data_IF_569107179419
#
_entry.id   IF_569107179419
#
_cell.length_a   1.000
_cell.length_b   1.000
_cell.length_c   1.000
_cell.angle_alpha   90.00
_cell.angle_beta   90.00
_cell.angle_gamma   90.00
#
_symmetry.space_group_name_H-M   'P 1'
#
loop_
_entity.id
_entity.type
_entity.pdbx_description
1 polymer ?
#
# COMPACT_ATOMS: atom_id res chain seq x y z
N UNK A 1 12.25 19.01 0.68
CA UNK A 1 13.12 18.50 1.71
C UNK A 1 13.72 17.75 0.96
N UNK A 2 15.31 17.96 1.27
CA UNK A 2 15.85 17.00 0.41
C UNK A 2 16.17 15.77 2.02
N UNK A 3 15.66 14.69 1.31
CA UNK A 3 16.02 13.07 2.52
C UNK A 3 17.08 13.38 2.26
N UNK A 4 18.16 12.71 3.21
CA UNK A 4 19.44 12.47 3.05
C UNK A 4 19.74 11.14 2.31
N UNK A 5 20.68 10.27 1.95
CA UNK A 5 20.59 9.49 1.31
C UNK A 5 20.48 8.39 2.21
N UNK A 6 20.97 8.51 3.60
CA UNK A 6 20.54 7.68 4.58
C UNK A 6 18.96 7.43 4.83
N UNK A 7 18.39 8.80 4.61
CA UNK A 7 17.24 8.70 5.32
C UNK A 7 15.84 8.15 4.29
N UNK A 8 16.68 7.86 3.04
CA UNK A 8 15.81 7.58 1.87
C UNK A 8 15.91 5.96 1.43
N UNK A 9 17.23 5.43 2.48
CA UNK A 9 17.59 4.32 2.37
C UNK A 9 16.61 3.78 3.15
N UNK A 10 16.64 3.97 4.36
CA UNK A 10 16.05 3.41 5.37
C UNK A 10 14.07 3.97 4.85
N UNK A 11 13.90 4.18 4.48
CA UNK A 11 12.44 4.49 3.68
C UNK A 11 12.06 3.13 2.73
N UNK A 12 12.79 3.03 2.09
CA UNK A 12 12.84 2.33 0.90
C UNK A 12 12.87 0.20 1.64
N UNK A 13 14.25 0.82 2.84
CA UNK A 13 13.98 -0.61 3.44
C UNK A 13 12.72 -0.67 4.14
N UNK A 14 12.19 0.34 4.59
CA UNK A 14 11.10 -0.05 5.34
C UNK A 14 9.94 -0.18 4.80
N UNK A 15 9.58 0.48 3.20
CA UNK A 15 8.64 0.08 2.07
C UNK A 15 8.54 -1.29 1.66
N UNK A 16 10.12 -1.51 1.38
CA UNK A 16 9.87 -3.79 0.78
C UNK A 16 9.61 -4.03 1.93
N UNK A 17 9.80 -3.63 3.11
CA UNK A 17 9.79 -5.25 4.49
C UNK A 17 8.22 -4.64 4.84
N UNK A 18 7.45 -3.70 4.22
CA UNK A 18 5.78 -3.62 4.80
C UNK A 18 4.99 -4.11 3.44
N UNK A 19 5.49 -4.44 2.38
CA UNK A 19 5.51 -4.85 0.96
C UNK A 19 5.52 -5.74 1.13
N UNK A 20 6.73 -6.69 1.47
CA UNK A 20 6.77 -8.23 1.70
C UNK A 20 5.84 -9.07 2.88
N UNK A 21 5.25 -8.08 3.80
CA UNK A 21 4.33 -8.49 4.97
C UNK A 21 2.84 -8.28 3.96
N UNK A 22 2.33 -7.64 3.20
CA UNK A 22 1.50 -6.83 2.52
C UNK A 22 0.72 -8.44 1.61
N UNK A 23 2.10 -8.30 0.97
CA UNK A 23 1.64 -9.79 -0.25
C UNK A 23 1.92 -11.34 0.66
N UNK A 24 2.64 -11.35 1.82
CA UNK A 24 2.12 -12.89 2.34
C UNK A 24 1.30 -12.54 2.73
N UNK A 25 0.58 -11.81 3.66
CA UNK A 25 -0.78 -11.97 3.98
C UNK A 25 -1.86 -12.13 2.68
N UNK A 26 -2.11 -11.54 1.76
CA UNK A 26 -3.19 -12.16 0.44
C UNK A 26 -2.54 -13.74 0.55
N UNK A 27 -1.19 -13.97 0.44
CA UNK A 27 -1.16 -15.45 -0.05
C UNK A 27 -1.84 -16.34 1.12
N UNK A 28 -1.10 -15.91 2.60
CA UNK A 28 -1.85 -17.12 3.65
C UNK A 28 -3.36 -16.99 3.71
N UNK A 29 -3.98 -15.59 3.58
CA UNK A 29 -5.37 -15.65 3.73
C UNK A 29 -6.31 -16.73 2.52
N UNK A 30 -5.52 -16.43 0.99
CA UNK A 30 -5.93 -17.42 -0.03
C UNK A 30 -5.87 -18.23 0.35
N UNK A 31 -4.84 -19.13 1.21
CA UNK A 31 -3.90 -20.22 1.24
C UNK A 31 -5.54 -20.86 2.53
N UNK A 32 -5.78 -19.81 3.35
CA UNK A 32 -6.66 -20.30 4.69
C UNK A 32 -8.18 -20.83 3.52
N UNK A 33 -8.30 -19.58 3.03
CA UNK A 33 -9.43 -19.52 2.31
C UNK A 33 -9.57 -21.24 1.06
N UNK A 34 -8.46 -22.02 1.06
CA UNK A 34 -8.34 -22.89 0.00
C UNK A 34 -7.75 -23.02 -1.27
N UNK A 35 -6.87 -21.90 -0.93
CA UNK A 35 -6.56 -21.73 -2.31
C UNK A 35 -4.84 -21.49 -2.47
N UNK A 36 -4.32 -22.50 -2.40
CA UNK A 36 -2.41 -23.20 -2.27
C UNK A 36 -1.75 -22.31 -3.36
N UNK A 37 -2.28 -21.96 -4.49
CA UNK A 37 -1.59 -21.40 -5.47
C UNK A 37 -0.55 -21.02 -5.20
N UNK A 38 -0.46 -20.14 -4.62
CA UNK A 38 0.45 -18.65 -3.86
C UNK A 38 1.43 -19.80 -3.20
N UNK A 39 1.38 -20.62 -2.58
CA UNK A 39 1.95 -21.54 -1.30
C UNK A 39 2.90 -22.10 -2.55
N UNK A 40 2.20 -22.99 -3.42
CA UNK A 40 2.49 -23.71 -4.13
C UNK A 40 3.63 -22.98 -5.05
N UNK A 41 3.75 -22.25 -5.37
CA UNK A 41 4.72 -21.02 -6.02
C UNK A 41 5.70 -20.30 -5.35
N UNK A 42 5.85 -20.92 -3.78
CA UNK A 42 6.57 -20.41 -3.39
C UNK A 42 6.10 -19.08 -3.12
N UNK A 43 5.42 -18.12 -2.66
CA UNK A 43 5.17 -17.18 -2.28
C UNK A 43 5.11 -16.53 -0.91
N UNK A 44 4.62 -17.88 -0.13
CA UNK A 44 5.14 -18.15 1.39
C UNK A 44 6.52 -17.62 2.16
N UNK A 45 7.05 -16.23 1.69
CA UNK A 45 8.10 -16.18 1.64
C UNK A 45 8.53 -14.52 2.18
N UNK A 46 9.52 -14.32 3.33
CA UNK A 46 9.76 -12.89 3.69
C UNK A 46 11.30 -12.55 2.71
N UNK A 47 11.35 -13.08 1.70
CA UNK A 47 12.65 -12.72 1.23
C UNK A 47 12.26 -11.77 0.17
N UNK A 48 12.25 -10.64 0.10
CA UNK A 48 11.51 -9.50 -0.76
C UNK A 48 12.12 -9.88 -2.24
N UNK A 49 12.92 -10.28 -2.76
CA UNK A 49 13.26 -10.60 -3.90
C UNK A 49 12.14 -11.52 -4.64
N UNK A 50 11.45 -12.25 -4.04
CA UNK A 50 10.10 -13.20 -4.01
C UNK A 50 8.72 -12.32 -4.97
N UNK A 51 8.55 -11.27 -4.16
CA UNK A 51 7.55 -10.39 -3.96
C UNK A 51 7.87 -8.52 -4.67
N UNK A 52 9.25 -8.37 -4.92
CA UNK A 52 9.38 -7.58 -5.51
C UNK A 52 9.83 -7.54 -7.43
N UNK A 53 9.98 -6.94 -8.38
CA UNK A 53 10.39 -6.95 -9.65
C UNK A 53 11.28 -5.84 -9.70
N UNK A 54 11.86 -6.01 -10.74
CA UNK A 54 13.55 -5.04 -11.24
C UNK A 54 12.81 -3.77 -11.74
N UNK A 55 11.47 -3.45 -12.06
CA UNK A 55 10.78 -2.20 -12.38
C UNK A 55 10.21 -1.40 -11.27
N UNK A 56 9.61 -2.53 -10.18
CA UNK A 56 9.14 -2.16 -8.79
C UNK A 56 10.23 -1.68 -7.93
N UNK A 57 11.41 -1.73 -8.20
CA UNK A 57 12.44 -1.39 -7.49
C UNK A 57 13.23 0.51 -8.17
N UNK A 58 13.32 0.27 -9.23
CA UNK A 58 13.74 0.68 -9.93
C UNK A 58 13.00 2.30 -10.45
N UNK A 59 11.57 2.25 -10.19
CA UNK A 59 10.37 3.07 -10.59
C UNK A 59 10.46 3.74 -9.55
N UNK A 60 10.14 3.80 -7.97
CA UNK A 60 11.03 4.39 -6.70
C UNK A 60 11.96 5.66 -7.05
N UNK A 61 13.36 4.78 -7.00
CA UNK A 61 14.40 5.06 -7.31
C UNK A 61 14.52 6.25 -8.58
N UNK A 62 14.05 5.89 -9.94
CA UNK A 62 13.54 7.11 -10.66
C UNK A 62 12.73 8.50 -10.34
N UNK A 63 11.40 8.08 -10.08
CA UNK A 63 10.90 9.28 -9.32
C UNK A 63 11.39 10.28 -8.65
N UNK A 64 12.28 9.58 -7.22
CA UNK A 64 12.54 9.94 -6.53
C UNK A 64 13.82 11.22 -6.94
N UNK A 65 14.81 11.16 -8.00
CA UNK A 65 15.51 11.54 -8.86
C UNK A 65 15.38 12.78 -9.67
N UNK A 66 13.89 12.33 -10.08
CA UNK A 66 13.15 13.78 -10.53
C UNK A 66 12.14 14.61 -9.73
N UNK A 67 12.20 14.30 -8.58
CA UNK A 67 11.35 14.95 -7.30
C UNK A 67 10.37 14.53 -7.73
N UNK A 68 9.38 13.62 -8.21
CA UNK A 68 8.02 13.09 -8.24
C UNK A 68 7.60 12.35 -7.55
N UNK A 69 6.40 12.59 -6.97
CA UNK A 69 6.06 11.39 -5.60
C UNK A 69 6.37 10.37 -5.69
N UNK A 70 7.08 9.03 -5.03
CA UNK A 70 7.30 7.97 -5.24
C UNK A 70 6.44 7.01 -4.94
N UNK A 71 6.41 6.27 -5.81
CA UNK A 71 5.39 5.22 -5.72
C UNK A 71 5.98 3.86 -6.22
N UNK A 72 5.62 2.63 -5.80
CA UNK A 72 5.96 1.19 -6.36
C UNK A 72 5.15 0.45 -6.35
N UNK A 73 5.29 -1.15 -6.63
CA UNK A 73 4.42 -2.03 -7.00
C UNK A 73 5.00 -3.39 -7.09
N UNK A 74 4.61 -4.12 -6.10
CA UNK A 74 4.80 -5.47 -6.33
C UNK A 74 4.29 -6.17 -7.02
N UNK A 75 5.10 -7.65 -7.16
CA UNK A 75 5.22 -8.76 -7.90
C UNK A 75 3.22 -9.06 -7.68
N UNK A 76 2.11 -9.37 -7.91
CA UNK A 76 1.12 -9.35 -7.39
C UNK A 76 0.74 -10.96 -7.05
N UNK A 77 0.49 -11.37 -6.07
CA UNK A 77 0.06 -12.78 -5.88
C UNK A 77 -0.55 -13.25 -6.51
N UNK A 78 -0.28 -14.80 -6.67
CA UNK A 78 -1.29 -15.47 -8.04
C UNK A 78 -2.49 -15.75 -6.99
N UNK A 79 -3.30 -16.14 -7.86
CA UNK A 79 -4.36 -16.82 -6.72
C UNK A 79 -5.41 -17.26 -7.74
N UNK A 80 -6.22 -18.56 -7.84
CA UNK A 80 -7.41 -18.69 -8.19
C UNK A 80 -8.55 -19.50 -7.42
N UNK A 81 -9.31 -18.39 -8.04
CA UNK A 81 -10.94 -17.85 -7.66
C UNK A 81 -11.48 -19.57 -7.62
N UNK A 82 -11.00 -20.47 -9.35
CA UNK A 82 -11.99 -21.71 -8.35
C UNK A 82 -11.88 -22.37 -7.13
N UNK A 83 -10.58 -22.02 -6.70
CA UNK A 83 -10.21 -22.86 -5.34
C UNK A 83 -11.14 -22.51 -4.35
N UNK A 84 -11.53 -21.36 -4.02
CA UNK A 84 -12.72 -20.31 -3.03
C UNK A 84 -13.76 -21.64 -3.09
N UNK A 85 -14.30 -21.90 -1.82
CA UNK A 85 -15.35 -22.36 -1.91
C UNK A 85 -16.44 -21.07 -1.81
N UNK A 86 -16.66 -19.62 -1.67
CA UNK A 86 -16.93 -18.89 -2.05
C UNK A 86 -16.64 -17.81 -2.20
N UNK A 87 -16.34 -17.75 -3.98
CA UNK A 87 -15.15 -16.97 -4.70
C UNK A 87 -15.53 -15.18 -4.65
N UNK A 88 -16.58 -15.18 -4.40
CA UNK A 88 -17.30 -13.73 -4.59
C UNK A 88 -16.54 -13.19 -2.93
N UNK A 89 -17.26 -13.72 -2.13
CA UNK A 89 -16.93 -13.53 -0.57
C UNK A 89 -15.12 -13.41 -0.27
N UNK A 90 -14.95 -14.50 -0.50
CA UNK A 90 -13.38 -14.96 -0.19
C UNK A 90 -12.21 -14.19 -1.32
N UNK A 91 -12.42 -13.74 -2.22
CA UNK A 91 -11.81 -12.86 -3.09
C UNK A 91 -11.66 -11.20 -2.23
N UNK A 92 -12.92 -10.70 -2.01
CA UNK A 92 -12.90 -9.75 -0.86
C UNK A 92 -12.23 -9.76 -0.21
N UNK A 93 -12.26 -10.85 0.93
CA UNK A 93 -11.85 -11.24 1.85
C UNK A 93 -9.92 -11.54 1.87
N UNK A 94 -9.67 -11.67 0.80
CA UNK A 94 -7.92 -11.73 0.49
C UNK A 94 -7.80 -10.54 0.21
N UNK A 95 -8.80 -9.61 -0.70
CA UNK A 95 -8.40 -7.96 -1.23
C UNK A 95 -8.31 -7.51 0.04
N UNK A 96 -8.85 -7.43 1.35
CA UNK A 96 -9.08 -6.16 2.24
C UNK A 96 -8.02 -6.89 3.36
N UNK A 97 -7.42 -8.42 3.39
CA UNK A 97 -6.56 -8.42 4.28
C UNK A 97 -5.38 -7.85 4.52
N UNK A 98 -5.01 -7.85 3.48
CA UNK A 98 -3.52 -6.68 3.03
C UNK A 98 -3.35 -5.41 3.47
N UNK A 99 -4.34 -4.59 3.38
CA UNK A 99 -4.60 -3.39 3.48
C UNK A 99 -4.54 -3.30 4.68
N UNK A 100 -5.72 -4.30 5.45
CA UNK A 100 -5.64 -4.20 7.03
C UNK A 100 -4.60 -4.50 8.09
N UNK A 101 -3.54 -5.68 7.17
CA UNK A 101 -2.66 -5.50 7.98
C UNK A 101 -1.56 -4.46 7.84
N UNK A 102 -1.78 -3.91 6.96
CA UNK A 102 -0.59 -2.69 7.00
C UNK A 102 -1.46 -1.21 7.88
N UNK A 103 -2.92 -1.07 7.90
CA UNK A 103 -3.44 -0.53 9.06
C UNK A 103 -2.83 -0.66 10.34
N UNK A 104 -2.85 -2.21 10.88
CA UNK A 104 -2.57 -2.53 12.55
C UNK A 104 -1.13 -2.64 12.00
N UNK A 105 -0.09 -2.51 11.08
CA UNK A 105 1.30 -1.93 11.34
C UNK A 105 1.42 -0.73 11.42
N UNK A 106 0.76 0.17 11.36
CA UNK A 106 0.51 1.72 10.94
C UNK A 106 0.19 2.35 12.66
N UNK A 107 -1.07 1.25 13.02
CA UNK A 107 -1.37 1.94 14.60
C UNK A 107 -0.62 1.33 15.68
N UNK A 108 0.16 0.18 15.70
CA UNK A 108 1.53 -0.42 15.91
C UNK A 108 2.15 0.58 16.47
N UNK A 109 3.06 1.25 15.01
CA UNK A 109 3.80 2.07 14.99
C UNK A 109 3.33 3.08 15.92
N UNK A 110 2.57 3.94 15.78
CA UNK A 110 1.75 5.10 16.53
C UNK A 110 1.84 4.67 17.92
N UNK A 111 1.34 3.98 18.34
CA UNK A 111 1.59 3.26 19.77
C UNK A 111 2.86 3.50 19.98
N UNK A 112 4.08 2.89 19.93
CA UNK A 112 5.00 2.68 19.77
C UNK A 112 5.67 4.06 19.96
N UNK A 113 5.85 5.25 19.23
CA UNK A 113 5.87 6.28 19.12
C UNK A 113 5.38 6.97 20.51
N UNK A 114 4.29 6.66 20.95
CA UNK A 114 3.56 6.93 22.15
C UNK A 114 4.30 6.37 23.37
N UNK A 115 5.09 5.54 23.27
CA UNK A 115 6.16 4.49 24.45
C UNK A 115 7.41 5.82 24.76
N UNK A 116 7.06 7.20 25.38
CA UNK A 116 8.27 7.63 25.71
C UNK A 116 9.27 7.03 26.81
N UNK A 117 10.35 6.07 26.32
CA UNK A 117 11.17 5.47 27.28
C UNK A 117 12.28 6.42 27.58
N UNK A 118 11.82 7.61 28.92
CA UNK A 118 12.77 7.86 29.26
C UNK A 118 14.33 7.70 29.58
N UNK A 119 14.43 6.58 29.63
CA UNK A 119 15.29 5.76 29.88
C UNK A 119 16.70 6.08 28.88
N UNK A 120 16.13 6.03 27.51
CA UNK A 120 17.27 6.72 26.63
C UNK A 120 17.55 8.01 26.21
N UNK A 121 18.83 8.15 26.39
CA UNK A 121 19.46 9.54 25.31
C UNK A 121 18.50 10.22 24.26
N UNK A 122 18.67 11.36 24.25
CA UNK A 122 17.78 12.09 23.35
C UNK A 122 17.54 12.01 21.96
N UNK A 123 19.35 12.10 21.63
CA UNK A 123 19.85 11.37 19.93
C UNK A 123 18.88 10.02 19.75
N UNK A 124 18.76 8.85 20.80
CA UNK A 124 18.25 7.66 20.17
C UNK A 124 16.88 7.56 20.26
N UNK A 125 16.22 8.42 20.60
CA UNK A 125 14.49 9.05 20.80
C UNK A 125 14.03 9.99 19.69
N UNK A 126 15.29 10.26 19.28
CA UNK A 126 15.17 10.77 17.55
C UNK A 126 14.63 9.68 16.70
N UNK A 127 15.99 9.31 16.60
CA UNK A 127 15.99 8.06 15.62
C UNK A 127 14.62 7.19 15.52
N UNK A 128 14.45 7.11 16.84
CA UNK A 128 13.10 5.72 17.11
C UNK A 128 11.74 6.38 16.82
N UNK A 129 11.70 7.92 17.18
CA UNK A 129 10.73 8.38 16.64
C UNK A 129 10.61 8.82 15.32
N UNK A 130 11.49 8.98 14.69
CA UNK A 130 11.52 8.65 12.97
C UNK A 130 11.59 7.57 12.41
N UNK A 131 11.97 6.45 13.19
CA UNK A 131 11.55 4.61 12.55
C UNK A 131 10.27 5.19 12.58
N UNK A 132 9.38 4.96 13.76
CA UNK A 132 8.17 4.92 14.08
C UNK A 132 7.26 5.91 12.91
N UNK A 133 7.75 6.64 13.02
CA UNK A 133 6.89 8.24 12.07
C UNK A 133 6.67 7.07 10.36
N UNK A 134 8.03 7.01 10.06
CA UNK A 134 8.32 5.85 8.98
C UNK A 134 7.63 5.12 8.43
N UNK A 135 7.31 4.17 9.62
CA UNK A 135 6.60 2.92 9.60
C UNK A 135 5.07 3.31 9.54
N UNK A 136 4.78 4.20 10.42
CA UNK A 136 3.19 4.80 10.11
C UNK A 136 3.04 5.24 8.83
N UNK A 137 3.44 6.14 8.26
CA UNK A 137 3.57 6.84 7.36
C UNK A 137 3.18 5.72 5.88
N UNK A 138 4.12 4.65 6.31
CA UNK A 138 4.54 3.74 4.57
C UNK A 138 3.57 2.92 5.05
N UNK A 139 3.16 2.22 5.99
CA UNK A 139 1.87 1.37 6.15
C UNK A 139 0.56 1.57 6.33
N UNK A 140 0.03 3.39 6.75
CA UNK A 140 -1.02 4.01 6.46
C UNK A 140 -1.29 4.24 5.00
N UNK A 141 -0.14 5.18 4.04
CA UNK A 141 -0.08 4.92 2.81
C UNK A 141 -0.62 3.64 1.78
N UNK A 142 0.09 2.43 2.22
CA UNK A 142 -0.04 1.46 1.50
C UNK A 142 -1.32 1.05 1.77
N UNK A 143 -1.78 1.07 2.92
CA UNK A 143 -3.78 1.04 3.53
C UNK A 143 -4.61 1.51 2.65
N UNK A 144 -4.63 2.62 2.90
CA UNK A 144 -5.64 4.20 1.48
C UNK A 144 -5.10 3.64 0.27
N UNK A 145 -4.04 3.92 -0.08
CA UNK A 145 -3.53 4.01 -1.56
C UNK A 145 -4.56 2.34 -1.86
N UNK A 146 -4.20 1.36 -0.98
CA UNK A 146 -4.41 0.01 -1.78
C UNK A 146 -5.77 0.19 -1.49
N UNK A 147 -6.65 0.66 -1.13
CA UNK A 147 -8.21 0.86 -0.98
C UNK A 147 -9.22 1.14 -1.74
N UNK A 148 -8.09 2.50 -2.76
CA UNK A 148 -8.78 2.76 -4.04
C UNK A 148 -9.34 1.72 -4.66
N UNK A 149 -10.73 2.50 -5.05
CA UNK A 149 -11.34 1.20 -6.25
C UNK A 149 -10.98 1.22 -7.98
N UNK A 150 -9.50 1.40 -7.48
CA UNK A 150 -9.00 1.55 -9.17
C UNK A 150 -8.04 0.32 -9.47
N UNK A 151 -8.30 -0.90 -10.51
CA UNK A 151 -7.32 -1.50 -10.65
C UNK A 151 -5.80 -1.35 -11.02
N UNK A 152 -4.66 -1.76 -10.63
CA UNK A 152 -4.47 -3.22 -9.85
C UNK A 152 -4.73 -3.00 -8.55
N UNK A 153 -5.11 -2.09 -7.96
CA UNK A 153 -5.04 -2.45 -6.26
C UNK A 153 -6.04 -2.84 -5.73
N UNK A 154 -5.82 -3.21 -4.53
CA UNK A 154 -7.01 -4.58 -3.61
C UNK A 154 -8.55 -3.84 -3.57
N UNK A 155 -8.72 -2.72 -3.66
CA UNK A 155 -9.70 -2.21 -3.29
C UNK A 155 -10.84 -2.45 -4.19
N UNK A 156 -10.28 -2.43 -5.38
CA UNK A 156 -11.02 -2.85 -6.80
C UNK A 156 -11.45 -4.46 -6.67
N UNK A 157 -10.81 -5.14 -6.33
CA UNK A 157 -11.42 -6.24 -6.24
C UNK A 157 -13.14 -6.19 -5.12
N UNK A 158 -12.86 -5.57 -4.25
CA UNK A 158 -14.45 -5.39 -3.77
C UNK A 158 -15.55 -4.76 -5.11
N UNK A 159 -15.39 -4.09 -5.86
CA UNK A 159 -16.22 -3.46 -6.69
C UNK A 159 -15.98 -4.60 -7.92
N UNK A 160 -14.98 -5.25 -8.13
CA UNK A 160 -14.69 -6.20 -9.30
C UNK A 160 -15.87 -7.62 -8.72
N UNK A 161 -15.81 -8.10 -7.76
CA UNK A 161 -16.42 -8.92 -7.35
C UNK A 161 -17.81 -9.00 -7.81
N UNK A 162 -18.59 -7.92 -7.66
CA UNK A 162 -19.42 -7.42 -7.06
C UNK A 162 -20.05 -6.91 -9.08
N UNK A 163 -19.56 -6.66 -9.51
CA UNK A 163 -20.23 -6.40 -10.91
C UNK A 163 -19.72 -7.43 -11.97
N UNK A 164 -18.70 -8.35 -11.78
CA UNK A 164 -18.10 -9.28 -12.58
C UNK A 164 -19.09 -10.17 -12.79
N UNK A 165 -20.37 -10.91 -11.97
CA UNK A 165 -21.91 -11.43 -12.13
C UNK A 165 -22.25 -10.70 -12.71
N UNK A 166 -22.53 -9.54 -13.18
CA UNK A 166 -23.63 -8.38 -14.00
C UNK A 166 -22.90 -8.22 -15.29
N UNK A 167 -21.49 -7.83 -15.68
CA UNK A 167 -21.42 -7.51 -16.67
C UNK A 167 -19.61 -7.65 -16.86
N UNK A 168 -19.40 -9.12 -17.33
CA UNK A 168 -17.95 -9.48 -17.55
C UNK A 168 -16.98 -8.94 -18.38
N UNK A 169 -17.53 -8.19 -19.55
CA UNK A 169 -17.32 -7.45 -20.45
C UNK A 169 -16.62 -6.19 -20.05
N UNK A 170 -17.03 -4.99 -19.35
CA UNK A 170 -17.12 -4.22 -18.92
C UNK A 170 -15.95 -4.49 -17.12
N UNK A 171 -15.73 -5.46 -16.63
CA UNK A 171 -15.12 -6.02 -15.35
C UNK A 171 -13.44 -6.42 -16.36
N UNK A 172 -13.63 -6.78 -17.66
CA UNK A 172 -11.95 -7.12 -17.84
C UNK A 172 -12.09 -5.56 -18.60
N UNK A 173 -12.47 -5.01 -19.45
CA UNK A 173 -12.06 -3.44 -19.88
C UNK A 173 -11.72 -2.37 -18.55
N UNK A 174 -12.29 -2.90 -17.51
CA UNK A 174 -11.70 -1.96 -16.24
C UNK A 174 -10.71 -2.64 -15.99
N UNK A 175 -10.09 -3.77 -15.46
CA UNK A 175 -9.09 -4.46 -15.60
C UNK A 175 -7.82 -3.79 -16.17
N UNK A 176 -8.15 -3.57 -17.52
CA UNK A 176 -7.27 -3.67 -18.76
C UNK A 176 -6.73 -2.37 -18.86
N UNK A 177 -7.59 -1.30 -18.34
CA UNK A 177 -7.48 0.03 -18.45
C UNK A 177 -6.92 0.58 -16.98
N UNK A 178 -7.27 -0.18 -15.74
CA UNK A 178 -6.79 0.00 -14.54
C UNK A 178 -5.61 0.82 -14.12
N UNK A 179 -3.93 0.08 -14.90
CA UNK A 179 -3.17 0.46 -15.26
C UNK A 179 -3.02 2.17 -15.29
N UNK A 180 -3.27 2.01 -16.75
CA UNK A 180 -3.64 3.25 -17.58
C UNK A 180 -4.26 4.91 -16.97
N UNK A 181 -5.48 4.17 -16.15
CA UNK A 181 -5.99 5.03 -15.15
C UNK A 181 -5.56 6.14 -13.57
N UNK A 182 -4.84 4.71 -12.90
CA UNK A 182 -3.70 5.02 -11.98
C UNK A 182 -2.82 5.84 -12.67
N UNK A 183 -1.67 5.39 -13.69
CA UNK A 183 -0.69 6.33 -14.39
C UNK A 183 -1.27 7.48 -14.28
N UNK A 184 -2.41 7.80 -15.05
CA UNK A 184 -3.02 9.04 -15.26
C UNK A 184 -3.08 9.86 -14.17
N UNK A 185 -3.62 9.15 -12.93
CA UNK A 185 -4.01 10.03 -12.01
C UNK A 185 -2.59 10.61 -10.87
N UNK A 186 -1.56 9.34 -10.97
CA UNK A 186 -0.69 9.93 -10.05
C UNK A 186 0.28 10.52 -10.74
N UNK A 187 0.59 10.56 -12.24
CA UNK A 187 1.90 11.62 -12.96
C UNK A 187 1.25 12.21 -13.92
N UNK A 188 0.04 12.09 -14.50
CA UNK A 188 -0.24 12.87 -15.93
C UNK A 188 -0.94 14.20 -15.30
N UNK A 189 -1.77 13.83 -14.51
CA UNK A 189 -2.70 14.92 -14.13
C UNK A 189 -1.99 15.84 -12.92
N UNK A 190 -1.23 15.47 -11.70
CA UNK A 190 -0.47 16.38 -11.11
C UNK A 190 0.66 17.43 -12.20
N UNK A 191 0.95 16.62 -12.81
CA UNK A 191 1.71 17.63 -14.06
C UNK A 191 1.13 18.29 -15.12
N UNK A 192 0.16 18.20 -15.31
CA UNK A 192 -0.79 19.07 -15.79
C UNK A 192 -0.88 20.23 -15.33
N UNK A 193 -1.74 19.35 -13.78
CA UNK A 193 -1.44 20.57 -12.70
C UNK A 193 -0.57 21.96 -12.14
N UNK A 194 0.88 21.18 -12.69
CA UNK A 194 1.48 22.13 -12.26
C UNK A 194 2.26 23.08 -13.28
N UNK A 195 1.80 23.04 -14.32
CA UNK A 195 1.81 23.29 -15.37
C UNK A 195 0.73 24.57 -15.46
N UNK A 196 -0.70 24.54 -14.99
CA UNK A 196 -1.39 25.45 -14.54
C UNK A 196 -1.77 26.32 -13.88
N UNK A 197 -0.55 25.93 -12.74
CA UNK A 197 -0.51 26.85 -11.25
C UNK A 197 -1.53 26.21 -10.60
N UNK A 198 -2.55 24.75 -10.50
CA UNK A 198 -2.99 24.11 -9.69
C UNK A 198 -3.01 22.86 -9.21
N UNK A 199 -3.29 22.26 -7.85
CA UNK A 199 -2.80 21.19 -7.40
C UNK A 199 -4.08 19.98 -8.14
N UNK A 200 -3.79 19.28 -8.79
CA UNK A 200 -4.69 18.42 -9.33
C UNK A 200 -4.41 17.22 -8.85
N UNK A 201 -3.57 16.70 -7.84
CA UNK A 201 -3.32 15.32 -7.07
C UNK A 201 -3.97 14.71 -6.41
N UNK A 202 -5.28 14.28 -7.04
CA UNK A 202 -6.21 13.97 -6.83
C UNK A 202 -5.98 12.89 -5.70
N UNK A 203 -5.37 11.90 -5.84
CA UNK A 203 -5.04 10.85 -5.05
C UNK A 203 -4.34 11.21 -3.88
N UNK A 204 -3.21 12.16 -3.72
CA UNK A 204 -2.33 13.18 -2.62
C UNK A 204 -3.66 13.73 -1.58
N UNK A 205 -4.82 14.67 -1.94
CA UNK A 205 -5.44 15.21 -1.93
C UNK A 205 -6.43 13.79 -0.79
N UNK A 206 -6.74 12.80 -1.62
CA UNK A 206 -7.07 12.23 -0.94
C UNK A 206 -6.69 11.04 0.42
N UNK A 207 -4.96 10.82 -0.04
CA UNK A 207 -4.74 10.36 1.63
C UNK A 207 -4.37 11.60 2.48
N UNK A 208 -4.12 13.09 1.95
CA UNK A 208 -4.13 13.71 2.99
C UNK A 208 -5.62 14.18 4.17
N UNK A 209 -7.00 13.66 3.77
CA UNK A 209 -7.91 13.57 4.07
C UNK A 209 -8.02 12.73 4.96
N UNK A 210 -7.48 11.24 4.18
CA UNK A 210 -7.71 10.28 5.68
C UNK A 210 -6.89 10.28 6.50
N UNK A 211 -5.57 10.86 6.36
CA UNK A 211 -4.48 11.37 7.00
C UNK A 211 -4.92 12.18 8.26
N UNK A 212 -5.85 13.51 7.84
CA UNK A 212 -6.38 14.37 8.67
C UNK A 212 -7.75 13.90 9.32
N UNK A 213 -8.39 12.63 9.67
CA UNK A 213 -9.10 12.31 9.89
C UNK A 213 -8.87 11.65 10.88
N UNK A 214 -7.58 10.41 10.30
CA UNK A 214 -7.26 9.55 11.52
C UNK A 214 -6.70 10.20 12.84
N UNK A 215 -6.04 11.23 12.06
CA UNK A 215 -4.88 12.13 13.10
C UNK A 215 -6.14 13.03 14.22
N UNK A 216 -7.67 13.33 13.70
CA UNK A 216 -8.60 14.07 14.40
C UNK A 216 -9.46 12.71 15.30
N UNK A 217 -9.15 11.66 14.85
CA UNK A 217 -9.84 11.02 15.40
C UNK A 217 -9.25 10.32 17.12
N UNK A 218 -8.08 10.16 16.54
CA UNK A 218 -6.95 9.72 17.51
C UNK A 218 -6.52 10.66 18.33
N UNK A 219 -6.94 12.07 18.59
CA UNK A 219 -6.52 13.59 18.93
C UNK A 219 -7.97 13.19 20.38
N UNK A 220 -9.43 12.80 19.30
CA UNK A 220 -10.68 12.89 19.95
C UNK A 220 -10.66 11.76 21.51
N UNK A 221 -9.81 10.64 20.99
CA UNK A 221 -9.49 9.60 22.14
C UNK A 221 -8.53 9.84 23.36
N UNK A 222 -7.83 10.75 22.74
CA UNK A 222 -6.72 11.01 23.92
C UNK A 222 -7.23 12.30 24.81
N UNK A 223 -8.00 12.87 24.55
CA UNK A 223 -8.40 14.03 25.19
C UNK A 223 -9.49 13.65 26.01
#
# INVERSE_FOLDING_TARGET
MFVTSIEFIGYIAIFLFSLVIHENVHARVAYYLGDSTAKDMGRFSFNPLKHVTLAGILLPIGLHLINAPIFGFAKPVPYNQSSFKNPRRDMILVGLAAPFANFILAVIACLLCSIRLSILPEIYLLYFDTICATIFKVNFLLCVFNLLPIPPLDGSIIYMSTVIDKNPKLSRKFEDQGFGILFFLLIIMPLIGKAFGKDYNIIGIYIRWCLDEFVSILSSLAG
#
